data_IF_408972810377
#
_entry.id   IF_408972810377
#
_cell.length_a   1.000
_cell.length_b   1.000
_cell.length_c   1.000
_cell.angle_alpha   90.00
_cell.angle_beta   90.00
_cell.angle_gamma   90.00
#
_symmetry.space_group_name_H-M   'P 1'
#
loop_
_entity.id
_entity.type
_entity.pdbx_description
1 polymer ?
#
# COMPACT_ATOMS: atom_id res chain seq x y z
N UNK A 1 -8.99 -54.60 45.11
CA UNK A 1 -9.38 -54.52 43.64
C UNK A 1 -9.50 -53.54 42.64
N UNK A 2 -9.00 -53.30 41.64
CA UNK A 2 -8.80 -52.25 40.59
C UNK A 2 -8.80 -50.95 40.47
N UNK A 3 -8.26 -50.22 39.90
CA UNK A 3 -6.93 -49.96 38.88
C UNK A 3 -6.49 -48.54 39.09
N UNK A 4 -5.17 -48.28 39.36
CA UNK A 4 -4.55 -47.40 38.90
C UNK A 4 -4.05 -47.49 36.79
N UNK A 5 -4.58 -45.94 36.56
CA UNK A 5 -3.99 -45.85 35.64
C UNK A 5 -3.28 -44.78 35.42
N UNK A 6 -1.88 -44.43 34.65
CA UNK A 6 -1.08 -43.59 35.09
C UNK A 6 -1.11 -43.07 33.50
N UNK A 7 -1.18 -42.02 33.57
CA UNK A 7 -0.43 -40.99 32.18
C UNK A 7 -0.20 -41.67 31.03
N UNK A 8 -0.74 -41.16 29.91
CA UNK A 8 -0.39 -40.05 28.37
C UNK A 8 -0.93 -38.59 28.02
N UNK A 9 0.07 -37.92 28.85
CA UNK A 9 0.37 -36.75 27.15
C UNK A 9 -0.56 -37.01 26.08
N UNK A 10 -1.38 -36.21 25.66
CA UNK A 10 -1.58 -35.50 24.72
C UNK A 10 -1.94 -34.17 24.89
N UNK A 11 -0.47 -33.48 25.08
CA UNK A 11 -0.34 -32.40 24.13
C UNK A 11 0.05 -32.67 23.04
N UNK A 12 -1.05 -32.15 21.84
CA UNK A 12 -0.95 -31.31 20.52
C UNK A 12 -1.87 -31.90 19.30
N UNK A 13 -1.80 -29.80 19.44
CA UNK A 13 -2.63 -29.77 17.53
C UNK A 13 -4.15 -29.78 17.54
N UNK A 14 -4.93 -28.98 18.24
CA UNK A 14 -6.14 -28.72 17.63
C UNK A 14 -5.36 -27.25 16.95
N UNK A 15 -5.73 -26.80 15.57
CA UNK A 15 -4.63 -26.02 14.93
C UNK A 15 -5.26 -24.40 15.78
N UNK A 16 -3.68 -23.70 15.62
CA UNK A 16 -3.65 -22.45 15.39
C UNK A 16 -3.92 -22.10 14.05
N UNK A 17 -4.52 -21.86 13.71
CA UNK A 17 -4.42 -21.15 12.39
C UNK A 17 -3.71 -19.48 12.62
N UNK A 18 -2.38 -19.68 12.56
CA UNK A 18 -1.78 -18.83 12.83
C UNK A 18 -1.13 -18.81 11.44
N UNK A 19 -2.12 -18.63 10.98
CA UNK A 19 -1.82 -18.05 9.31
C UNK A 19 -0.28 -17.23 9.11
N UNK A 20 0.42 -17.27 8.59
CA UNK A 20 1.53 -16.66 7.41
C UNK A 20 1.79 -15.56 8.17
N UNK A 21 2.92 -15.19 9.05
CA UNK A 21 2.98 -14.74 9.47
C UNK A 21 3.40 -13.27 8.74
N UNK A 22 2.49 -12.70 8.52
CA UNK A 22 2.07 -11.35 7.48
C UNK A 22 1.71 -10.31 7.46
N UNK A 23 2.16 -8.98 6.93
CA UNK A 23 3.01 -8.27 5.86
C UNK A 23 2.85 -7.49 5.40
N UNK A 24 3.90 -6.81 5.13
CA UNK A 24 3.56 -4.92 4.71
C UNK A 24 2.44 -5.36 3.47
N UNK A 25 1.80 -4.26 3.41
CA UNK A 25 0.44 -4.60 2.03
C UNK A 25 1.04 -3.16 1.67
N UNK A 26 0.96 -3.71 0.34
CA UNK A 26 0.79 -2.31 -1.05
C UNK A 26 -0.27 -1.69 -2.00
N UNK A 27 -0.77 -1.12 -1.78
CA UNK A 27 -1.91 -0.66 -3.22
C UNK A 27 -1.61 0.75 -3.14
N UNK A 28 -0.90 0.80 -4.74
CA UNK A 28 -0.09 1.86 -5.74
C UNK A 28 -1.02 2.13 -6.69
N UNK A 29 -1.30 3.52 -7.02
CA UNK A 29 -1.70 3.98 -8.30
C UNK A 29 -0.71 4.55 -8.75
N UNK A 30 -0.52 4.48 -10.00
CA UNK A 30 0.44 5.30 -11.04
C UNK A 30 -0.66 5.75 -12.13
N UNK A 31 -0.60 7.15 -12.49
CA UNK A 31 -1.34 7.84 -13.33
C UNK A 31 -0.62 7.83 -14.77
N UNK A 32 -1.23 6.86 -15.72
CA UNK A 32 -0.52 6.44 -17.18
C UNK A 32 -0.85 7.76 -17.87
N UNK A 33 -1.99 8.11 -17.80
CA UNK A 33 -2.72 9.12 -18.96
C UNK A 33 -3.95 9.05 -19.27
N UNK A 34 -4.96 9.53 -19.74
CA UNK A 34 -6.26 9.46 -20.21
C UNK A 34 -6.52 8.73 -21.60
N UNK A 35 -8.23 8.30 -22.01
CA UNK A 35 -8.63 8.43 -23.02
C UNK A 35 -9.78 8.05 -23.46
N UNK A 36 -10.14 8.86 -23.91
CA UNK A 36 -12.15 9.45 -24.52
C UNK A 36 -12.40 9.21 -22.72
N UNK A 37 -11.75 10.51 -22.25
CA UNK A 37 -12.33 11.27 -21.15
C UNK A 37 -12.21 10.55 -19.39
N UNK A 38 -11.59 9.08 -19.85
CA UNK A 38 -11.22 8.39 -18.59
C UNK A 38 -9.47 8.30 -18.83
N UNK A 39 -9.39 8.41 -16.48
CA UNK A 39 -8.10 8.31 -16.57
C UNK A 39 -7.88 6.86 -16.52
N UNK A 40 -6.39 6.76 -16.88
CA UNK A 40 -6.14 5.12 -16.94
C UNK A 40 -5.05 5.17 -15.69
N UNK A 41 -5.01 4.15 -14.83
CA UNK A 41 -4.10 3.71 -14.33
C UNK A 41 -3.57 2.50 -13.76
N UNK A 42 -2.19 2.66 -13.50
CA UNK A 42 -1.79 1.39 -13.15
C UNK A 42 -1.73 0.94 -11.55
N UNK A 43 -2.66 0.23 -11.50
CA UNK A 43 -2.78 -0.53 -9.94
C UNK A 43 -1.73 -1.78 -9.56
N UNK A 44 -0.79 -0.87 -8.63
CA UNK A 44 -0.37 -2.60 -7.68
C UNK A 44 -0.69 -2.64 -6.62
N UNK A 45 -1.07 -3.97 -6.54
CA UNK A 45 -1.68 -4.46 -5.15
C UNK A 45 -0.02 -5.72 -5.02
N UNK A 46 0.54 -5.47 -3.47
CA UNK A 46 1.40 -6.79 -3.59
C UNK A 46 1.28 -6.91 -1.93
N UNK A 47 1.74 -8.18 -1.34
CA UNK A 47 1.93 -7.99 0.45
C UNK A 47 3.54 -8.94 0.01
N UNK A 48 3.91 -8.53 1.35
CA UNK A 48 5.31 -8.37 1.72
C UNK A 48 5.10 -9.98 2.79
N UNK A 49 6.00 -10.48 2.17
CA UNK A 49 6.19 -11.84 2.70
C UNK A 49 7.34 -12.23 3.30
N UNK A 50 8.23 -13.53 4.29
CA UNK A 50 8.88 -14.34 4.35
C UNK A 50 8.47 -15.55 3.94
N UNK A 51 9.53 -16.04 2.91
CA UNK A 51 9.54 -17.29 2.13
C UNK A 51 10.43 -18.09 3.00
N UNK A 52 9.76 -19.31 3.76
CA UNK A 52 10.57 -20.25 4.47
C UNK A 52 9.78 -21.74 4.56
N UNK A 53 10.89 -22.79 4.58
CA UNK A 53 10.40 -23.83 4.55
C UNK A 53 9.04 -24.36 5.35
N UNK A 54 8.43 -24.69 4.55
CA UNK A 54 7.09 -25.16 5.28
C UNK A 54 6.79 -25.53 6.42
N UNK A 55 6.97 -25.16 7.89
CA UNK A 55 6.03 -25.30 8.92
C UNK A 55 7.39 -25.09 10.11
N UNK A 56 8.47 -24.39 10.07
CA UNK A 56 8.78 -23.02 10.67
C UNK A 56 8.43 -21.47 10.52
N UNK A 57 7.46 -21.46 11.45
CA UNK A 57 7.42 -19.96 12.15
C UNK A 57 8.78 -19.19 12.52
N UNK A 58 9.13 -18.37 12.00
CA UNK A 58 10.12 -17.90 12.59
C UNK A 58 9.65 -16.87 13.37
N UNK A 59 9.67 -17.82 14.49
CA UNK A 59 9.81 -16.84 16.08
C UNK A 59 10.62 -15.43 15.81
N UNK A 60 10.27 -14.53 15.95
CA UNK A 60 10.94 -13.34 16.35
C UNK A 60 11.86 -13.16 17.35
N UNK A 61 13.38 -13.77 17.00
CA UNK A 61 14.12 -14.08 17.91
C UNK A 61 15.06 -12.65 18.03
N UNK A 62 15.12 -11.33 18.76
CA UNK A 62 15.93 -10.52 19.05
C UNK A 62 16.86 -11.03 19.22
N UNK A 63 17.94 -10.83 18.40
CA UNK A 63 19.41 -11.08 17.84
C UNK A 63 19.90 -12.46 18.33
N UNK A 64 20.27 -13.28 17.03
CA UNK A 64 20.76 -14.33 16.99
C UNK A 64 20.55 -14.50 15.40
N UNK A 65 21.99 -14.96 14.99
CA UNK A 65 22.00 -15.03 13.43
C UNK A 65 21.94 -16.65 13.97
N UNK A 66 20.70 -16.62 13.24
CA UNK A 66 20.04 -18.28 12.39
C UNK A 66 20.49 -18.17 11.10
N UNK A 67 20.59 -19.30 10.23
CA UNK A 67 21.62 -19.30 9.41
C UNK A 67 20.62 -19.58 8.26
N UNK A 68 19.00 -20.00 9.10
CA UNK A 68 18.14 -20.46 7.89
C UNK A 68 17.37 -18.70 7.35
N UNK A 69 17.65 -18.00 7.46
CA UNK A 69 17.25 -16.72 7.60
C UNK A 69 16.09 -16.95 6.01
N UNK A 70 14.56 -16.98 6.04
CA UNK A 70 13.55 -16.68 4.76
C UNK A 70 13.98 -15.64 3.99
N UNK A 71 13.73 -16.04 2.62
CA UNK A 71 13.95 -14.84 1.76
C UNK A 71 12.46 -13.54 2.42
N UNK A 72 12.71 -12.73 2.15
CA UNK A 72 11.87 -11.50 2.30
C UNK A 72 11.22 -11.32 0.67
N UNK A 73 9.76 -11.37 0.72
CA UNK A 73 9.20 -11.23 -1.23
C UNK A 73 8.17 -10.56 -0.69
N UNK A 74 7.52 -10.19 -1.99
CA UNK A 74 6.44 -9.87 -2.41
C UNK A 74 5.71 -10.29 -3.61
N UNK A 75 4.49 -10.55 -2.81
CA UNK A 75 3.52 -11.25 -4.15
C UNK A 75 2.34 -10.13 -4.39
N UNK A 76 1.47 -10.66 -5.63
CA UNK A 76 0.24 -9.54 -5.91
C UNK A 76 0.36 -9.85 -6.89
N UNK A 77 -0.38 -8.59 -7.45
CA UNK A 77 -1.15 -8.52 -8.71
C UNK A 77 -0.85 -6.89 -9.60
N UNK A 78 -0.88 -6.44 -10.98
CA UNK A 78 -0.44 -5.53 -11.46
C UNK A 78 -1.86 -5.52 -12.63
N UNK A 79 -2.29 -4.28 -12.44
CA UNK A 79 -3.53 -4.18 -12.94
C UNK A 79 -3.89 -2.90 -13.70
N UNK A 80 -4.26 -2.74 -15.08
CA UNK A 80 -4.51 -1.49 -15.83
C UNK A 80 -5.89 -1.07 -15.28
N UNK A 81 -6.42 0.28 -14.61
CA UNK A 81 -8.25 0.10 -14.22
C UNK A 81 -8.18 1.61 -15.15
N UNK A 82 -9.21 1.88 -15.34
CA UNK A 82 -9.87 3.26 -15.84
C UNK A 82 -10.73 4.04 -15.37
N UNK A 83 -11.19 4.92 -15.02
CA UNK A 83 -12.16 5.66 -13.68
C UNK A 83 -11.89 7.18 -13.50
N UNK A 84 -12.08 7.87 -13.13
CA UNK A 84 -12.14 9.55 -12.08
C UNK A 84 -12.16 9.56 -10.63
N UNK A 85 -12.53 8.27 -10.25
CA UNK A 85 -12.50 8.31 -8.67
C UNK A 85 -12.04 7.18 -8.72
N UNK A 86 -11.25 6.70 -6.98
CA UNK A 86 -10.84 5.28 -6.73
C UNK A 86 -11.75 4.40 -6.56
N UNK A 87 -12.65 4.71 -6.03
CA UNK A 87 -14.18 3.81 -5.70
C UNK A 87 -14.97 3.56 -6.97
N UNK A 88 -14.38 3.83 -7.86
CA UNK A 88 -15.15 3.97 -9.54
C UNK A 88 -14.02 3.25 -10.02
N UNK A 89 -13.00 2.73 -10.09
CA UNK A 89 -12.01 2.28 -10.82
C UNK A 89 -11.91 0.78 -11.19
N UNK A 90 -12.42 0.58 -12.41
CA UNK A 90 -12.91 -0.65 -12.83
C UNK A 90 -11.29 -0.96 -13.25
N UNK A 91 -11.25 -2.51 -13.48
CA UNK A 91 -10.74 -3.16 -14.50
C UNK A 91 -10.79 -3.33 -15.50
N UNK A 92 -9.49 -2.94 -16.57
CA UNK A 92 -9.68 -2.41 -18.07
C UNK A 92 -8.58 -4.17 -18.07
N UNK A 93 -7.68 -4.54 -17.59
CA UNK A 93 -6.63 -5.47 -18.04
C UNK A 93 -5.79 -5.89 -17.46
N UNK A 94 -5.09 -7.37 -16.57
CA UNK A 94 -4.79 -7.43 -15.99
C UNK A 94 -3.55 -7.89 -16.71
N UNK A 95 -2.13 -7.26 -16.00
CA UNK A 95 -0.70 -7.11 -16.71
C UNK A 95 -0.04 -8.16 -16.25
N UNK A 96 0.30 -8.55 -15.00
CA UNK A 96 1.32 -9.46 -14.18
C UNK A 96 0.47 -10.08 -12.51
N UNK A 97 1.19 -11.12 -12.41
CA UNK A 97 0.47 -11.49 -11.04
C UNK A 97 2.49 -11.75 -10.82
N UNK A 98 2.94 -11.10 -9.61
CA UNK A 98 4.40 -11.18 -9.64
C UNK A 98 4.43 -12.16 -7.86
N UNK A 99 5.84 -12.91 -7.73
CA UNK A 99 6.27 -13.13 -6.22
C UNK A 99 7.95 -12.73 -6.80
N UNK A 100 8.28 -12.08 -6.32
CA UNK A 100 9.36 -11.20 -6.21
C UNK A 100 10.25 -11.41 -4.79
N UNK A 101 11.41 -11.38 -4.99
CA UNK A 101 12.41 -11.02 -3.98
C UNK A 101 12.15 -9.37 -3.47
N UNK A 102 12.49 -9.44 -2.13
CA UNK A 102 12.56 -7.71 -1.99
C UNK A 102 13.35 -6.96 -2.47
N UNK A 103 15.04 -7.23 -2.89
CA UNK A 103 15.92 -7.12 -3.53
C UNK A 103 15.98 -6.71 -5.14
N UNK A 104 15.00 -7.34 -5.51
CA UNK A 104 14.70 -7.15 -7.01
C UNK A 104 13.09 -6.24 -7.46
N UNK A 105 12.53 -6.32 -6.37
CA UNK A 105 11.64 -5.51 -6.28
C UNK A 105 11.49 -4.15 -7.49
N UNK A 106 12.84 -3.27 -7.62
CA UNK A 106 12.72 -2.45 -8.85
C UNK A 106 12.65 -3.25 -9.94
N UNK A 107 14.33 -3.75 -9.80
CA UNK A 107 14.53 -3.91 -11.31
C UNK A 107 13.52 -5.11 -11.88
N UNK A 108 12.74 -5.94 -11.11
CA UNK A 108 11.40 -6.62 -11.75
C UNK A 108 10.41 -6.22 -12.02
N UNK A 109 9.87 -4.78 -11.22
CA UNK A 109 8.64 -4.37 -11.80
C UNK A 109 8.46 -3.53 -12.68
N UNK A 110 9.50 -2.94 -13.25
CA UNK A 110 10.16 -2.27 -14.36
C UNK A 110 9.24 -2.85 -15.74
N UNK A 111 10.08 -3.19 -16.26
CA UNK A 111 9.22 -4.06 -17.07
C UNK A 111 7.88 -4.35 -17.44
N UNK A 112 7.09 -4.49 -16.23
CA UNK A 112 5.46 -4.44 -16.17
C UNK A 112 5.05 -3.29 -15.97
N UNK A 113 5.53 -1.98 -15.62
CA UNK A 113 5.18 -0.85 -15.67
C UNK A 113 5.65 -0.64 -17.18
N UNK A 114 6.45 -0.60 -18.08
CA UNK A 114 6.51 -0.37 -19.37
C UNK A 114 5.32 -1.21 -20.27
N UNK A 115 5.22 -2.25 -20.20
CA UNK A 115 4.14 -3.31 -20.61
C UNK A 115 2.70 -2.41 -19.89
N UNK A 116 2.57 -1.55 -19.12
CA UNK A 116 1.26 -0.66 -19.07
C UNK A 116 1.15 0.04 -19.36
N UNK A 117 2.65 0.74 -20.02
CA UNK A 117 2.45 2.25 -20.61
C UNK A 117 1.58 2.00 -21.81
N UNK A 118 2.87 0.78 -22.52
CA UNK A 118 2.64 0.38 -23.97
C UNK A 118 0.99 0.27 -24.16
N UNK A 119 0.42 -0.76 -23.58
CA UNK A 119 -0.29 -0.99 -23.41
C UNK A 119 -1.50 -0.12 -23.54
N UNK A 120 -1.22 1.46 -22.61
CA UNK A 120 -2.36 2.21 -22.28
C UNK A 120 -2.04 3.35 -23.53
N UNK A 121 -0.58 2.91 -24.09
CA UNK A 121 -0.66 4.28 -24.98
C UNK A 121 -1.01 3.27 -26.75
N UNK A 122 -1.97 2.22 -26.92
CA UNK A 122 -2.63 1.60 -27.49
C UNK A 122 -3.92 2.07 -27.70
N UNK A 123 -4.52 3.04 -26.81
CA UNK A 123 -5.97 3.07 -26.79
C UNK A 123 -6.48 4.56 -27.71
N UNK A 124 -7.16 4.48 -28.03
CA UNK A 124 -7.62 5.95 -28.67
C UNK A 124 -7.17 7.19 -28.17
N UNK A 125 -7.28 8.10 -28.90
CA UNK A 125 -6.92 9.52 -27.97
C UNK A 125 -6.26 9.13 -27.01
N UNK A 126 -5.14 8.18 -26.79
CA UNK A 126 -4.49 8.83 -25.48
C UNK A 126 -3.68 9.61 -25.24
N UNK A 127 -3.69 10.42 -24.20
CA UNK A 127 -2.75 11.09 -23.60
C UNK A 127 -2.05 11.32 -22.37
N UNK A 128 -0.85 11.04 -22.32
CA UNK A 128 0.10 10.40 -21.19
C UNK A 128 0.25 11.63 -20.25
N UNK A 129 0.22 10.73 -19.23
CA UNK A 129 0.33 11.80 -17.82
C UNK A 129 1.89 11.90 -17.64
N UNK A 130 2.07 13.61 -16.95
CA UNK A 130 3.40 13.50 -16.80
C UNK A 130 3.43 14.13 -15.41
N UNK A 131 3.98 13.03 -14.33
CA UNK A 131 4.68 13.46 -13.53
C UNK A 131 5.65 14.59 -13.00
N UNK A 132 5.21 15.63 -12.29
CA UNK A 132 6.10 16.75 -12.78
C UNK A 132 6.93 16.85 -11.17
N UNK A 133 6.57 16.06 -10.11
CA UNK A 133 7.58 16.25 -8.88
C UNK A 133 6.47 15.17 -8.06
N UNK A 134 7.60 15.06 -7.19
CA UNK A 134 6.94 14.03 -5.38
C UNK A 134 7.31 14.75 -4.38
N UNK A 135 6.65 14.99 -3.33
CA UNK A 135 7.16 15.10 -2.07
C UNK A 135 7.56 13.86 -1.46
N UNK A 136 8.51 13.44 -1.09
CA UNK A 136 8.78 12.32 0.10
C UNK A 136 8.95 12.42 1.45
N UNK A 137 7.91 11.80 1.91
CA UNK A 137 7.96 12.00 3.75
C UNK A 137 8.06 10.32 4.23
N UNK A 138 9.30 10.80 4.85
CA UNK A 138 10.01 8.77 5.38
C UNK A 138 9.52 8.51 6.74
N UNK A 139 8.31 8.58 6.74
CA UNK A 139 7.10 8.09 7.88
C UNK A 139 7.14 9.26 9.01
N UNK A 140 6.18 9.39 9.47
CA UNK A 140 5.75 9.72 10.68
C UNK A 140 6.13 11.33 10.36
N UNK A 141 4.45 11.82 10.45
CA UNK A 141 4.32 13.30 10.62
C UNK A 141 4.84 14.59 9.89
N UNK A 142 6.17 13.74 9.00
CA UNK A 142 7.53 14.81 8.54
C UNK A 142 6.90 15.40 7.22
N UNK A 143 5.86 15.04 6.47
CA UNK A 143 5.43 15.96 5.32
C UNK A 143 4.73 17.29 5.81
N UNK A 144 5.86 18.05 5.71
CA UNK A 144 5.17 19.34 5.79
C UNK A 144 4.24 20.10 4.93
N UNK A 145 4.40 19.18 3.47
CA UNK A 145 3.21 19.54 2.79
C UNK A 145 2.28 18.73 2.09
N UNK A 146 1.62 18.15 3.01
CA UNK A 146 0.57 17.27 3.55
C UNK A 146 0.02 17.24 5.16
N UNK A 147 -1.21 17.97 5.05
CA UNK A 147 -2.20 17.89 6.37
C UNK A 147 -3.17 16.72 6.13
N UNK A 148 -3.17 16.74 7.36
CA UNK A 148 -4.36 15.40 7.77
C UNK A 148 -5.01 16.11 8.75
N UNK A 149 -6.52 16.13 8.61
CA UNK A 149 -7.34 16.38 9.12
C UNK A 149 -8.59 15.37 9.55
N UNK A 150 -8.77 14.80 10.25
CA UNK A 150 -9.52 14.04 10.51
C UNK A 150 -10.88 14.12 11.97
N UNK A 151 -11.84 13.55 11.09
CA UNK A 151 -13.51 13.49 12.58
C UNK A 151 -13.80 12.18 12.41
N UNK A 152 -14.96 12.14 12.58
CA UNK A 152 -15.51 11.00 12.67
C UNK A 152 -16.13 9.94 11.80
N UNK A 153 -16.25 10.72 10.88
CA UNK A 153 -16.72 9.83 9.72
C UNK A 153 -15.54 10.14 8.87
N UNK A 154 -14.51 10.88 8.98
CA UNK A 154 -13.71 10.96 7.25
C UNK A 154 -12.26 11.19 7.84
N UNK A 155 -11.69 10.45 6.85
CA UNK A 155 -9.83 11.65 6.73
C UNK A 155 -9.82 12.41 5.85
N UNK A 156 -9.04 13.33 5.83
CA UNK A 156 -8.86 14.14 4.42
C UNK A 156 -7.43 14.84 4.60
N UNK A 157 -6.87 14.67 2.92
CA UNK A 157 -5.44 15.39 2.92
C UNK A 157 -5.84 15.89 2.28
N UNK A 158 -5.24 17.10 2.80
CA UNK A 158 -4.59 18.86 2.10
C UNK A 158 -2.95 19.24 1.47
N UNK A 159 -2.77 19.60 0.56
CA UNK A 159 -1.65 20.29 0.37
C UNK A 159 -1.70 21.67 1.17
N UNK A 160 -1.05 22.29 1.71
CA UNK A 160 -0.86 23.90 1.86
C UNK A 160 -1.85 25.04 1.16
N UNK A 161 -2.61 25.59 1.49
CA UNK A 161 -3.64 26.29 1.27
C UNK A 161 -4.92 25.76 -0.05
N UNK A 162 -4.80 24.39 -0.04
CA UNK A 162 -5.80 23.75 -0.96
C UNK A 162 -6.80 23.03 -0.39
N UNK A 163 -8.68 22.92 -1.10
CA UNK A 163 -9.33 21.88 -0.10
C UNK A 163 -8.77 20.48 -0.21
N UNK A 164 -8.61 19.44 0.78
CA UNK A 164 -8.22 18.45 0.89
C UNK A 164 -9.36 18.09 0.54
N UNK A 165 -8.64 16.59 -0.23
CA UNK A 165 -9.11 15.25 -0.79
C UNK A 165 -9.58 14.23 0.50
N UNK A 166 -11.02 13.73 -0.23
CA UNK A 166 -11.09 12.61 1.10
C UNK A 166 -10.06 11.22 0.67
N UNK A 167 -10.13 10.46 1.82
CA UNK A 167 -9.27 9.33 1.60
C UNK A 167 -10.33 8.70 1.55
N UNK A 168 -10.00 7.41 0.51
CA UNK A 168 -10.77 6.65 0.03
C UNK A 168 -10.67 5.21 -0.17
N UNK A 169 -10.08 4.23 1.29
CA UNK A 169 -9.84 3.00 1.45
C UNK A 169 -10.34 2.22 0.87
N UNK A 170 -9.34 2.01 0.06
CA UNK A 170 -9.81 0.39 -0.68
C UNK A 170 -9.94 -0.78 0.21
N UNK A 171 -11.25 -1.64 -0.31
CA UNK A 171 -11.85 -2.42 0.18
C UNK A 171 -10.29 -3.69 0.51
N UNK A 172 -9.81 -3.95 0.48
CA UNK A 172 -8.21 -5.04 1.13
C UNK A 172 -7.78 -4.17 1.69
N UNK A 173 -7.68 -2.73 1.92
CA UNK A 173 -6.73 -2.22 3.22
C UNK A 173 -8.04 -2.61 4.21
N UNK A 174 -9.06 -2.08 4.28
CA UNK A 174 -10.06 -2.17 5.22
C UNK A 174 -9.97 -3.74 5.96
N UNK A 175 -9.86 -4.82 4.78
CA UNK A 175 -10.27 -5.86 5.12
C UNK A 175 -8.88 -6.35 6.58
N UNK A 176 -7.56 -5.78 6.04
CA UNK A 176 -6.17 -5.98 6.68
C UNK A 176 -6.46 -5.53 8.22
N UNK A 177 -7.12 -4.23 8.60
CA UNK A 177 -7.77 -3.71 9.83
C UNK A 177 -9.04 -4.34 10.35
N UNK A 178 -9.89 -4.94 9.44
CA UNK A 178 -10.60 -5.78 10.57
C UNK A 178 -10.14 -6.85 11.01
N UNK A 179 -9.34 -7.63 10.09
CA UNK A 179 -8.46 -8.61 10.74
C UNK A 179 -7.74 -8.72 11.97
N UNK A 180 -7.53 -7.44 11.82
CA UNK A 180 -6.43 -7.53 13.08
C UNK A 180 -7.41 -7.10 14.48
N UNK A 181 -8.28 -5.64 13.97
CA UNK A 181 -8.90 -5.58 15.10
C UNK A 181 -10.73 -6.63 15.66
N UNK A 182 -10.84 -6.95 14.49
CA UNK A 182 -12.16 -7.96 14.57
C UNK A 182 -12.98 -7.16 14.41
N UNK A 183 -13.15 -5.96 14.13
CA UNK A 183 -14.11 -4.66 13.79
C UNK A 183 -14.58 -4.93 12.42
N UNK A 184 -16.08 -4.46 12.27
CA UNK A 184 -16.16 -4.21 10.24
C UNK A 184 -16.00 -3.01 10.29
N UNK A 185 -15.10 -2.77 9.36
CA UNK A 185 -14.72 -0.77 8.90
C UNK A 185 -15.00 -0.82 7.60
N UNK A 186 -15.44 -2.16 6.64
CA UNK A 186 -16.58 -1.94 5.48
C UNK A 186 -17.72 -1.33 5.60
N UNK A 187 -18.48 -1.56 6.95
CA UNK A 187 -19.30 -0.84 7.65
C UNK A 187 -18.87 0.21 8.61
N UNK A 188 -18.17 1.01 8.13
CA UNK A 188 -17.33 2.15 8.85
C UNK A 188 -18.57 3.29 9.46
N UNK A 189 -19.80 3.58 9.10
CA UNK A 189 -20.91 4.46 9.70
C UNK A 189 -22.03 3.28 10.74
N UNK A 190 -21.50 2.16 10.97
CA UNK A 190 -21.78 1.07 11.94
C UNK A 190 -20.81 1.64 13.48
N UNK A 191 -19.29 1.82 13.24
CA UNK A 191 -18.54 1.76 14.32
C UNK A 191 -18.93 3.13 15.22
N UNK A 192 -18.28 2.61 16.70
CA UNK A 192 -18.59 3.62 17.42
C UNK A 192 -17.37 5.08 16.73
N UNK A 193 -18.12 5.97 17.63
CA UNK A 193 -17.27 7.01 16.85
C UNK A 193 -15.17 7.24 17.15
N UNK A 194 -15.39 6.85 18.04
CA UNK A 194 -13.67 6.94 18.85
C UNK A 194 -13.28 5.86 18.05
N UNK A 195 -13.51 4.57 17.82
CA UNK A 195 -13.17 3.57 16.87
C UNK A 195 -12.86 3.97 15.35
N UNK A 196 -13.99 4.41 14.54
CA UNK A 196 -13.53 5.69 13.46
C UNK A 196 -12.64 6.36 13.70
N UNK A 197 -12.32 7.26 14.73
CA UNK A 197 -11.31 8.39 14.97
C UNK A 197 -9.90 7.46 15.18
N UNK A 198 -9.70 6.75 16.21
CA UNK A 198 -8.74 5.21 16.12
C UNK A 198 -8.05 5.21 14.80
N UNK A 199 -9.18 4.77 14.17
CA UNK A 199 -8.19 4.13 12.46
C UNK A 199 -7.70 5.09 11.81
N UNK A 200 -8.30 6.46 11.72
CA UNK A 200 -8.38 7.54 10.70
C UNK A 200 -6.79 8.10 11.38
N UNK A 201 -6.61 8.57 12.95
CA UNK A 201 -5.61 8.95 13.67
C UNK A 201 -4.30 7.89 13.10
N UNK A 202 -4.66 6.46 12.93
CA UNK A 202 -3.70 5.24 12.82
C UNK A 202 -2.84 5.78 11.41
N UNK A 203 -3.23 6.24 10.30
CA UNK A 203 -3.03 6.82 9.04
C UNK A 203 -1.82 8.12 8.99
N UNK A 204 -0.94 8.30 8.38
CA UNK A 204 0.34 9.45 8.58
C UNK A 204 0.48 9.57 7.12
N UNK A 205 0.73 10.83 6.66
CA UNK A 205 1.19 10.89 5.32
C UNK A 205 2.69 10.54 5.20
N UNK A 206 2.86 9.78 3.79
CA UNK A 206 3.89 9.11 3.12
C UNK A 206 4.84 9.70 2.00
N UNK A 207 3.24 10.03 1.05
CA UNK A 207 4.24 10.93 -0.06
C UNK A 207 2.85 11.65 -0.13
N UNK A 208 3.15 12.63 -1.25
CA UNK A 208 2.52 12.80 -2.21
C UNK A 208 3.14 13.15 -4.00
N UNK A 209 2.38 12.60 -4.58
CA UNK A 209 2.98 12.93 -6.34
C UNK A 209 1.71 14.21 -7.11
N UNK A 210 2.65 14.60 -8.19
CA UNK A 210 2.25 15.48 -8.44
C UNK A 210 1.90 15.57 -10.00
N UNK A 211 0.80 15.40 -10.48
CA UNK A 211 0.84 14.74 -12.34
C UNK A 211 0.48 15.92 -12.96
N UNK A 212 0.67 16.25 -14.20
CA UNK A 212 -0.17 17.16 -15.07
C UNK A 212 -0.89 16.18 -16.11
N UNK A 213 -2.05 16.58 -16.79
CA UNK A 213 -2.82 15.43 -17.70
C UNK A 213 -3.63 16.41 -18.29
N UNK A 214 -3.22 16.88 -19.52
CA UNK A 214 -4.30 17.16 -20.48
C UNK A 214 -4.94 18.95 -19.93
N UNK A 215 -3.99 19.60 -19.44
CA UNK A 215 -4.62 20.85 -18.47
C UNK A 215 -5.12 21.12 -16.90
N UNK A 216 -5.57 19.74 -17.02
CA UNK A 216 -5.73 19.50 -14.96
C UNK A 216 -4.03 18.93 -14.31
N UNK A 217 -4.75 19.13 -13.66
CA UNK A 217 -3.68 18.83 -12.08
C UNK A 217 -4.38 17.83 -11.46
N UNK A 218 -3.77 16.80 -11.09
CA UNK A 218 -3.69 15.30 -10.26
C UNK A 218 -2.89 15.15 -8.98
N UNK A 219 -3.47 15.27 -8.04
CA UNK A 219 -2.26 14.90 -7.02
C UNK A 219 -2.88 13.16 -6.29
N UNK A 220 -2.05 12.74 -6.34
CA UNK A 220 -1.93 11.63 -5.86
C UNK A 220 -0.50 10.88 -4.35
N UNK A 221 -1.81 11.20 -3.45
CA UNK A 221 -1.54 11.13 -2.06
C UNK A 221 -1.40 9.40 -1.43
N UNK A 222 -0.46 9.47 -0.90
CA UNK A 222 -0.17 8.17 -0.15
C UNK A 222 -0.05 8.41 1.19
N UNK A 223 -0.50 7.54 1.92
CA UNK A 223 -0.77 7.73 3.19
C UNK A 223 0.11 6.20 3.76
N UNK A 224 0.51 5.98 5.05
CA UNK A 224 1.05 4.95 5.84
C UNK A 224 0.56 4.61 7.20
N UNK A 225 0.85 3.55 7.58
CA UNK A 225 0.58 2.75 8.81
C UNK A 225 1.31 1.37 9.04
N UNK A 226 1.89 1.46 10.92
CA UNK A 226 2.78 0.34 10.89
C UNK A 226 3.64 1.28 11.60
N UNK A 227 4.34 -0.22 12.55
CA UNK A 227 5.38 0.05 13.94
C UNK A 227 6.69 0.67 13.18
N UNK A 228 7.23 1.68 13.71
CA UNK A 228 8.05 2.56 13.08
C UNK A 228 9.77 1.82 13.29
N UNK A 229 9.84 0.79 13.92
CA UNK A 229 10.91 0.34 14.33
C UNK A 229 12.45 0.12 13.02
N UNK A 230 13.01 0.83 13.23
CA UNK A 230 14.47 0.82 12.34
C UNK A 230 14.21 2.02 11.21
N UNK A 231 13.22 3.05 11.82
CA UNK A 231 13.83 3.91 10.52
C UNK A 231 13.88 5.65 11.22
N UNK A 232 14.89 6.42 10.95
CA UNK A 232 14.85 8.08 11.27
C UNK A 232 14.27 8.54 10.83
N UNK A 233 12.87 9.49 11.27
CA UNK A 233 12.33 10.24 10.85
C UNK A 233 13.10 11.08 9.65
N UNK A 234 12.71 11.60 8.37
CA UNK A 234 13.20 12.48 7.74
C UNK A 234 12.24 13.10 7.02
N UNK A 235 11.71 14.57 7.60
CA UNK A 235 11.17 15.63 6.64
C UNK A 235 11.36 15.58 4.73
N UNK A 236 10.53 15.32 4.60
CA UNK A 236 10.99 16.16 3.19
C UNK A 236 11.12 17.29 3.04
N UNK A 237 12.51 17.55 2.54
CA UNK A 237 13.11 18.73 3.05
C UNK A 237 12.49 19.81 1.77
N UNK A 238 11.99 19.55 0.37
CA UNK A 238 10.97 20.22 -0.30
C UNK A 238 10.82 19.14 -1.07
N UNK A 239 9.95 19.66 -2.62
CA UNK A 239 9.44 19.00 -3.65
C UNK A 239 10.59 18.72 -4.46
N UNK A 240 10.52 17.46 -4.87
CA UNK A 240 11.80 16.59 -5.80
C UNK A 240 10.76 16.91 -7.04
N UNK A 241 11.55 17.66 -8.03
CA UNK A 241 11.17 17.23 -9.20
C UNK A 241 11.53 16.13 -10.15
N UNK A 242 10.77 15.25 -11.14
CA UNK A 242 10.72 14.33 -11.73
C UNK A 242 11.07 14.24 -12.85
N UNK A 243 12.27 14.31 -13.49
CA UNK A 243 13.10 14.45 -14.20
C UNK A 243 12.73 13.11 -15.44
N UNK A 244 12.84 11.88 -15.21
CA UNK A 244 12.50 10.86 -15.32
C UNK A 244 11.15 10.35 -15.93
N UNK A 245 11.69 9.12 -16.77
CA UNK A 245 9.80 7.96 -17.22
C UNK A 245 9.68 7.61 -15.60
N UNK A 246 7.79 7.43 -16.04
CA UNK A 246 7.57 7.36 -15.31
C UNK A 246 7.65 5.35 -14.66
N UNK A 247 8.17 4.53 -15.81
CA UNK A 247 8.61 3.09 -15.15
C UNK A 247 10.03 2.90 -14.23
N UNK A 248 10.55 3.91 -14.13
CA UNK A 248 11.53 4.08 -13.48
C UNK A 248 11.73 4.69 -11.79
N UNK A 249 10.36 5.24 -11.81
CA UNK A 249 9.70 5.82 -10.38
C UNK A 249 9.34 4.68 -9.32
N UNK A 250 9.52 3.34 -9.55
CA UNK A 250 9.06 2.33 -8.84
C UNK A 250 9.90 2.46 -7.20
N UNK A 251 9.44 2.94 -6.20
CA UNK A 251 10.26 2.62 -4.85
C UNK A 251 9.66 1.58 -3.65
N UNK A 252 10.33 0.11 -3.95
CA UNK A 252 10.20 -0.81 -2.85
C UNK A 252 10.84 -0.83 -1.70
N UNK A 253 11.80 0.23 -1.52
CA UNK A 253 12.89 0.03 -0.39
C UNK A 253 12.23 0.84 0.96
N UNK A 254 11.16 1.43 0.80
CA UNK A 254 10.62 2.14 1.59
C UNK A 254 9.19 1.49 2.21
N UNK A 255 8.63 0.17 1.76
CA UNK A 255 7.49 -0.41 2.22
C UNK A 255 8.35 -1.39 3.25
N UNK A 256 9.41 -1.37 3.93
CA UNK A 256 10.03 -2.72 4.73
C UNK A 256 9.74 -2.30 5.87
N UNK A 257 8.79 -1.71 6.36
CA UNK A 257 8.08 -1.97 7.89
C UNK A 257 6.47 -2.76 7.65
N UNK A 258 6.39 -3.12 9.22
CA UNK A 258 5.34 -4.39 9.43
C UNK A 258 4.43 -2.89 9.00
N UNK A 259 3.74 -2.67 7.94
CA UNK A 259 2.99 -1.67 7.61
C UNK A 259 1.88 -1.71 6.00
N UNK A 260 0.81 -1.06 6.05
CA UNK A 260 0.43 -0.64 5.21
C UNK A 260 -0.02 0.37 4.46
N UNK A 261 0.34 0.70 3.22
CA UNK A 261 0.34 1.86 2.73
C UNK A 261 -1.16 1.93 1.33
N UNK A 262 -1.89 3.06 1.24
CA UNK A 262 -2.29 2.79 0.23
C UNK A 262 -2.61 4.68 -0.68
N UNK A 263 -2.57 4.09 -1.80
CA UNK A 263 -2.52 5.72 -2.69
C UNK A 263 -4.15 5.72 -3.02
N UNK A 264 -4.55 7.39 -3.05
CA UNK A 264 -5.81 7.72 -3.26
C UNK A 264 -5.53 9.06 -4.01
N UNK A 265 -6.12 9.78 -4.74
CA UNK A 265 -6.31 10.79 -5.58
C UNK A 265 -7.30 11.75 -5.72
N UNK A 266 -6.83 13.11 -6.03
CA UNK A 266 -7.35 14.39 -6.16
C UNK A 266 -7.25 15.01 -7.44
N UNK A 267 -8.05 15.51 -8.57
CA UNK A 267 -8.25 16.07 -9.75
C UNK A 267 -9.10 17.80 -9.40
N UNK A 268 -7.85 18.20 -10.04
CA UNK A 268 -7.84 19.87 -10.15
C UNK A 268 -8.67 20.46 -11.31
#
# INVERSE_FOLDING_TARGET
MKKLWILLLFVFFAGKELAACSYAYQYSLFLLGSSSGELIWLELELERYVSGAAGSLPNFQPMGRSKNLGQTRWKGQLKLKKGQKVDQLEQYKHIAWVDLADEDYQAYLAPHFEKAQDLAEELPFFQPAQLLEEAICDYDRSCGQMQLEADSLALWAALPGQKGAKAHFPGPVLSKFENLTRLNYREMGKLAAEERLNFFQAWKPFSVRHYRLAGQEIYVYSLGWGLAKGYKPQPSAAWVPWGRPLKDYIRGNKVMMHGQRFDFFQIL
#
